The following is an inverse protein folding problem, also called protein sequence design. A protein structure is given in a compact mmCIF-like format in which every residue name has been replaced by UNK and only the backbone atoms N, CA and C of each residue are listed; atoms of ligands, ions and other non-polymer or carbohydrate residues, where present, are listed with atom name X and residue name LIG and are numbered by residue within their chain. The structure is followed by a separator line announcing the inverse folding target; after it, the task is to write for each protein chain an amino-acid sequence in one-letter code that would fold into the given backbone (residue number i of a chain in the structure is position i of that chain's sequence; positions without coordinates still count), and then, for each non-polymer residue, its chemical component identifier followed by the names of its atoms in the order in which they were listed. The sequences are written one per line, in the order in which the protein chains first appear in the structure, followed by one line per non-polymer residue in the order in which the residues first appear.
data_IF_685658470943
#
_entry.id   IF_685658470943
#
_cell.length_a   1.000
_cell.length_b   1.000
_cell.length_c   1.000
_cell.angle_alpha   90.00
_cell.angle_beta   90.00
_cell.angle_gamma   90.00
#
_symmetry.space_group_name_H-M   'P 1'
#
loop_
_entity.id
_entity.type
_entity.pdbx_description
1 polymer ?
#
# COMPACT_ATOMS: atom_id res chain seq x y z
N UNK A 1 -5.78 -7.54 0.18
CA UNK A 1 -6.69 -6.52 0.69
C UNK A 1 -7.26 -6.08 1.91
N UNK A 2 -6.98 -4.74 1.78
CA UNK A 2 -7.77 -3.47 2.73
C UNK A 2 -8.91 -3.77 2.81
N UNK A 3 -9.54 -4.39 4.62
CA UNK A 3 -10.46 -4.22 4.83
C UNK A 3 -11.57 -3.37 4.46
N UNK A 4 -12.67 -2.86 4.36
CA UNK A 4 -13.46 -1.82 3.90
C UNK A 4 -13.96 -1.11 5.47
N UNK A 5 -14.37 -1.57 6.34
CA UNK A 5 -14.47 -1.46 7.96
C UNK A 5 -13.06 -0.56 8.40
N UNK A 6 -12.01 -0.81 7.81
CA UNK A 6 -10.97 -0.02 8.57
C UNK A 6 -11.14 0.86 7.71
N UNK A 7 -11.18 1.39 6.69
CA UNK A 7 -11.75 2.83 6.20
C UNK A 7 -12.83 3.83 6.62
N UNK A 8 -13.94 2.75 6.90
CA UNK A 8 -15.40 3.06 7.67
C UNK A 8 -14.47 4.00 8.71
N UNK A 9 -14.26 3.31 10.01
CA UNK A 9 -13.99 4.17 11.37
C UNK A 9 -13.26 5.55 11.29
N UNK A 10 -12.58 5.81 10.28
CA UNK A 10 -11.89 6.98 9.76
C UNK A 10 -12.78 8.07 9.07
N UNK A 11 -13.64 7.45 7.90
CA UNK A 11 -14.74 8.24 7.42
C UNK A 11 -15.65 8.72 8.29
N UNK A 12 -16.71 7.98 9.08
CA UNK A 12 -17.48 7.93 10.26
C UNK A 12 -16.99 9.21 10.82
N UNK A 13 -15.67 9.32 11.47
CA UNK A 13 -14.84 10.42 12.19
C UNK A 13 -15.36 11.57 11.37
N UNK A 14 -14.67 12.10 10.13
CA UNK A 14 -14.82 12.96 9.50
C UNK A 14 -16.65 13.20 8.83
N UNK A 15 -17.11 12.07 8.77
CA UNK A 15 -18.53 12.87 9.34
C UNK A 15 -19.62 13.04 10.09
N UNK A 16 -18.87 12.67 11.00
CA UNK A 16 -19.61 13.36 12.40
C UNK A 16 -19.34 15.39 12.00
N UNK A 17 -18.71 15.58 11.58
CA UNK A 17 -18.70 17.23 11.57
C UNK A 17 -19.32 17.83 9.98
N UNK A 18 -20.10 17.17 9.41
CA UNK A 18 -21.28 17.11 8.49
C UNK A 18 -22.75 17.53 9.68
N UNK A 19 -23.74 18.03 8.49
CA UNK A 19 -24.94 17.94 9.45
C UNK A 19 -25.51 16.53 9.11
N UNK A 20 -26.92 16.59 9.82
CA UNK A 20 -27.46 15.17 9.87
C UNK A 20 -28.28 15.23 9.00
N UNK A 21 -28.67 16.26 8.03
CA UNK A 21 -29.44 15.73 6.81
C UNK A 21 -28.36 15.58 5.48
N UNK A 22 -26.63 16.48 5.72
CA UNK A 22 -25.79 15.64 4.58
C UNK A 22 -25.26 14.53 5.04
N UNK A 23 -25.28 14.17 6.25
CA UNK A 23 -24.96 12.54 6.58
C UNK A 23 -25.91 11.78 5.48
N UNK A 24 -27.31 11.57 5.92
CA UNK A 24 -28.59 11.20 5.17
C UNK A 24 -28.35 11.18 3.47
N UNK A 25 -27.64 12.09 3.24
CA UNK A 25 -27.47 12.61 1.49
C UNK A 25 -26.67 11.31 1.34
N UNK A 26 -25.23 11.91 1.50
CA UNK A 26 -24.08 11.34 1.20
C UNK A 26 -24.32 9.49 1.52
N UNK A 27 -24.71 8.90 2.43
CA UNK A 27 -25.63 7.71 2.98
C UNK A 27 -26.30 6.92 2.06
N UNK A 28 -27.34 7.77 1.60
CA UNK A 28 -28.34 7.82 0.80
C UNK A 28 -27.97 7.62 -0.86
N UNK A 29 -26.47 8.40 -1.45
CA UNK A 29 -26.02 8.09 -2.13
C UNK A 29 -25.01 7.26 -2.32
N UNK A 30 -24.83 6.87 -1.55
CA UNK A 30 -24.11 5.84 -1.64
C UNK A 30 -24.07 4.31 -1.23
N UNK A 31 -25.99 4.13 -1.26
CA UNK A 31 -26.24 2.87 -1.46
C UNK A 31 -27.16 2.32 -0.01
N UNK A 32 -27.15 3.03 0.92
CA UNK A 32 -27.42 3.08 2.74
C UNK A 32 -28.86 2.67 2.31
N UNK A 33 -29.39 1.47 2.85
CA UNK A 33 -31.01 1.35 3.25
C UNK A 33 -31.54 2.69 4.00
N UNK A 34 -31.97 3.48 3.02
CA UNK A 34 -32.42 4.59 4.04
C UNK A 34 -34.26 4.45 4.53
N UNK A 35 -34.46 3.31 4.10
CA UNK A 35 -35.93 2.94 4.17
C UNK A 35 -35.37 2.14 6.14
N UNK A 36 -34.29 1.79 6.51
CA UNK A 36 -34.12 0.82 7.58
C UNK A 36 -34.12 2.57 8.52
N UNK A 37 -33.81 3.58 8.15
CA UNK A 37 -33.12 5.20 8.47
C UNK A 37 -34.17 5.75 8.83
N UNK A 38 -35.24 5.60 8.02
CA UNK A 38 -36.33 6.72 8.00
C UNK A 38 -37.11 7.01 9.14
N UNK A 39 -37.13 6.95 10.26
CA UNK A 39 -37.80 6.20 11.64
C UNK A 39 -36.46 7.79 12.44
N UNK A 40 -35.32 7.77 12.36
CA UNK A 40 -34.28 8.83 12.57
C UNK A 40 -34.12 10.21 11.73
N UNK A 41 -35.19 11.42 12.76
CA UNK A 41 -35.22 12.32 12.18
C UNK A 41 -34.48 13.84 13.42
N UNK A 42 -33.81 14.45 12.85
CA UNK A 42 -33.55 15.80 13.63
C UNK A 42 -34.69 16.46 14.06
N UNK A 43 -35.36 16.28 15.15
CA UNK A 43 -36.30 17.55 15.74
C UNK A 43 -35.36 18.47 16.49
N UNK A 44 -35.92 19.91 16.68
CA UNK A 44 -35.70 21.01 17.52
C UNK A 44 -35.88 20.57 18.79
N UNK A 45 -35.02 20.43 19.84
CA UNK A 45 -35.69 20.73 21.09
C UNK A 45 -36.61 20.99 21.80
N UNK A 46 -37.52 22.08 21.10
CA UNK A 46 -38.75 22.36 21.08
C UNK A 46 -40.15 21.31 20.53
N UNK A 47 -39.78 20.05 20.45
CA UNK A 47 -40.77 19.32 19.56
C UNK A 47 -40.85 18.11 19.69
N UNK A 48 -39.84 17.67 20.58
CA UNK A 48 -39.93 16.56 21.73
C UNK A 48 -38.08 16.24 21.62
N UNK A 49 -38.12 14.57 21.67
CA UNK A 49 -36.22 13.94 21.40
C UNK A 49 -36.24 13.39 20.28
N UNK A 50 -35.51 14.65 19.16
CA UNK A 50 -35.02 14.43 18.25
C UNK A 50 -33.83 13.31 18.53
N UNK A 51 -33.67 11.95 17.01
CA UNK A 51 -32.40 11.60 16.56
C UNK A 51 -30.85 12.40 16.82
N UNK A 52 -29.94 12.28 17.49
CA UNK A 52 -28.67 13.02 17.37
C UNK A 52 -27.76 12.26 16.03
N UNK A 53 -26.76 13.06 15.54
CA UNK A 53 -25.98 12.48 14.84
C UNK A 53 -25.65 11.44 15.00
N UNK A 54 -24.82 10.90 16.47
CA UNK A 54 -24.21 10.24 16.77
C UNK A 54 -25.32 9.23 16.61
N UNK A 55 -26.58 9.07 17.09
CA UNK A 55 -27.82 7.78 17.01
C UNK A 55 -27.63 7.48 15.11
N UNK A 56 -27.79 8.60 14.34
CA UNK A 56 -27.53 8.53 13.01
C UNK A 56 -26.14 7.11 11.98
N UNK A 57 -24.99 7.77 12.98
CA UNK A 57 -23.52 6.95 12.72
C UNK A 57 -24.00 5.87 13.29
N UNK A 58 -24.15 5.82 14.85
CA UNK A 58 -24.44 4.36 15.29
C UNK A 58 -25.17 3.07 14.17
N UNK A 59 -26.46 3.77 13.50
CA UNK A 59 -27.42 3.53 12.48
C UNK A 59 -26.92 3.20 11.64
N UNK A 60 -26.05 3.84 10.62
CA UNK A 60 -25.06 3.38 9.31
C UNK A 60 -24.37 2.25 9.94
N UNK A 61 -23.32 2.48 11.14
CA UNK A 61 -22.15 1.31 11.90
C UNK A 61 -23.34 -0.05 11.30
N UNK A 62 -24.54 -0.17 12.04
CA UNK A 62 -25.34 -1.50 11.90
C UNK A 62 -25.85 -1.28 10.17
N UNK A 63 -26.14 -0.81 9.48
CA UNK A 63 -26.30 -0.65 8.08
C UNK A 63 -25.23 -1.68 7.44
N UNK A 64 -24.15 -0.92 7.86
CA UNK A 64 -22.84 -1.57 6.85
C UNK A 64 -22.64 -2.82 7.62
N UNK A 65 -22.67 -3.20 8.82
CA UNK A 65 -21.79 -4.61 9.57
C UNK A 65 -23.38 -5.49 8.57
N UNK A 66 -24.96 -5.45 8.06
CA UNK A 66 -25.40 -6.62 7.68
C UNK A 66 -25.10 -6.67 5.69
N UNK A 67 -24.13 -5.45 5.44
CA UNK A 67 -23.71 -5.80 3.95
C UNK A 67 -22.78 -7.25 4.13
N UNK A 68 -22.88 -7.34 2.92
CA UNK A 68 -21.36 -8.36 2.52
C UNK A 68 -19.86 -7.35 2.72
N UNK A 69 -19.13 -7.64 3.12
CA UNK A 69 -17.87 -7.13 2.41
C UNK A 69 -17.35 -6.41 1.44
N UNK A 70 -17.90 -7.25 0.28
CA UNK A 70 -17.41 -6.03 -0.92
C UNK A 70 -18.56 -4.99 -0.95
N UNK A 71 -19.61 -5.12 -0.63
CA UNK A 71 -20.87 -4.34 -0.94
C UNK A 71 -20.35 -2.89 0.38
N UNK A 72 -20.02 -3.54 1.46
CA UNK A 72 -19.20 -2.41 2.46
C UNK A 72 -18.14 -1.69 1.73
N UNK A 73 -17.09 -2.32 0.97
CA UNK A 73 -16.51 -1.62 0.43
C UNK A 73 -16.73 -0.37 -0.60
N UNK A 74 -17.64 -0.54 -1.49
CA UNK A 74 -18.52 0.31 -2.29
C UNK A 74 -19.28 1.10 -1.84
N UNK A 75 -20.17 0.78 -0.32
CA UNK A 75 -20.35 2.28 0.31
C UNK A 75 -19.50 2.94 0.96
N UNK A 76 -18.58 2.13 1.22
CA UNK A 76 -17.67 3.53 1.85
C UNK A 76 -16.50 4.31 1.25
N UNK A 77 -16.07 3.74 -0.14
CA UNK A 77 -15.88 4.24 -1.08
C UNK A 77 -16.88 5.51 -1.38
N UNK A 78 -18.02 5.60 -1.87
CA UNK A 78 -18.99 6.59 -2.28
C UNK A 78 -19.09 7.51 -1.41
N UNK A 79 -19.58 7.01 0.12
CA UNK A 79 -19.09 8.08 1.45
C UNK A 79 -18.05 8.67 0.75
N UNK A 80 -16.84 7.96 1.05
CA UNK A 80 -15.61 9.10 0.99
C UNK A 80 -15.62 9.89 -0.15
N UNK A 81 -16.03 9.54 -1.22
CA UNK A 81 -16.08 10.51 -2.24
C UNK A 81 -16.96 11.26 -2.58
N UNK A 82 -18.30 11.28 -1.93
CA UNK A 82 -19.09 12.38 -1.96
C UNK A 82 -18.77 13.41 -0.68
N UNK A 83 -18.15 12.97 0.70
CA UNK A 83 -18.07 13.59 1.49
C UNK A 83 -16.57 14.57 1.28
N UNK A 84 -15.50 14.33 -0.37
CA UNK A 84 -14.76 15.05 -0.34
C UNK A 84 -14.84 16.23 -2.19
N UNK A 85 -15.93 15.28 -2.35
CA UNK A 85 -16.27 16.26 -3.54
C UNK A 85 -16.99 17.44 -2.54
N UNK A 86 -17.97 17.20 -1.29
CA UNK A 86 -18.43 18.47 -0.53
C UNK A 86 -17.25 19.46 0.28
N UNK A 87 -16.46 18.71 0.15
CA UNK A 87 -15.48 19.64 1.14
C UNK A 87 -13.61 18.66 1.05
N UNK A 88 -13.37 19.56 -0.50
CA UNK A 88 -12.09 19.35 -1.06
C UNK A 88 -11.11 19.53 0.04
N UNK A 89 -11.50 20.65 0.72
CA UNK A 89 -10.32 20.70 1.80
C UNK A 89 -9.82 19.94 2.88
N UNK A 90 -10.58 18.64 2.81
CA UNK A 90 -10.36 17.59 3.92
C UNK A 90 -9.35 16.23 2.46
N UNK A 91 -9.14 16.69 1.99
CA UNK A 91 -8.11 15.58 1.09
C UNK A 91 -6.79 14.88 2.02
N UNK A 92 -6.37 16.27 1.82
CA UNK A 92 -4.71 15.97 2.92
C UNK A 92 -5.04 15.13 4.00
N UNK A 93 -5.80 15.70 4.99
CA UNK A 93 -5.99 15.00 6.09
C UNK A 93 -6.42 14.21 6.33
N UNK A 94 -8.37 13.76 5.49
CA UNK A 94 -8.18 12.69 5.38
C UNK A 94 -7.48 11.06 4.84
N UNK A 95 -6.73 11.56 3.73
CA UNK A 95 -5.76 11.02 3.04
C UNK A 95 -4.53 10.52 4.28
N UNK A 96 -4.10 11.02 5.55
CA UNK A 96 -3.30 10.40 6.27
C UNK A 96 -3.57 9.93 7.49
N UNK A 97 -4.64 10.10 7.57
CA UNK A 97 -5.36 9.11 8.56
C UNK A 97 -5.86 7.67 7.95
N UNK A 98 -6.13 7.87 6.50
CA UNK A 98 -6.58 6.10 5.45
C UNK A 98 -5.74 5.62 5.41
N UNK A 99 -4.31 6.36 5.33
CA UNK A 99 -3.14 5.78 4.75
C UNK A 99 -2.72 4.75 5.82
N UNK A 100 -2.82 5.01 7.23
CA UNK A 100 -2.51 4.39 8.34
C UNK A 100 -3.41 2.85 8.26
N UNK A 101 -4.60 2.65 7.58
CA UNK A 101 -5.45 1.72 7.11
C UNK A 101 -5.06 1.16 5.90
N UNK A 102 -4.12 1.06 5.17
CA UNK A 102 -3.96 0.99 4.10
C UNK A 102 -4.97 1.60 2.42
N UNK A 103 -5.17 2.71 2.80
CA UNK A 103 -6.23 3.60 1.92
C UNK A 103 -5.73 4.54 1.50
N UNK A 104 -5.74 5.55 0.17
CA UNK A 104 -5.56 6.46 -0.10
C UNK A 104 -6.92 7.16 -1.28
N UNK A 105 -6.15 8.47 -1.37
CA UNK A 105 -7.06 9.34 -2.40
C UNK A 105 -6.33 9.75 -3.12
N UNK A 106 -6.88 9.39 -4.28
CA UNK A 106 -6.61 10.41 -5.87
C UNK A 106 -7.59 10.43 -6.39
N UNK A 107 -7.46 11.87 -6.95
CA UNK A 107 -8.94 12.38 -7.91
C UNK A 107 -9.95 12.55 -6.94
N UNK A 108 -10.12 12.67 -5.54
CA UNK A 108 -11.46 12.29 -4.62
C UNK A 108 -11.48 11.17 -4.95
N UNK A 109 -10.91 9.96 -5.25
CA UNK A 109 -11.28 8.41 -5.25
C UNK A 109 -10.73 7.70 -3.89
N UNK A 110 -11.63 6.96 -3.49
CA UNK A 110 -10.80 6.18 -2.22
C UNK A 110 -10.44 4.62 -3.18
N UNK A 111 -8.97 4.81 -2.93
CA UNK A 111 -8.14 3.98 -3.76
C UNK A 111 -7.52 3.05 -2.45
N UNK A 112 -7.38 1.37 -2.90
CA UNK A 112 -6.25 0.66 -1.38
C UNK A 112 -4.91 0.81 -1.73
N UNK A 113 -4.27 1.48 -1.18
CA UNK A 113 -3.22 1.25 -1.09
C UNK A 113 -3.07 -0.35 -1.09
N UNK A 114 -2.43 -1.02 -2.03
CA UNK A 114 -2.06 -1.86 -1.85
C UNK A 114 -0.78 -1.71 -1.95
N UNK A 115 0.05 -2.25 -1.14
CA UNK A 115 1.87 -1.75 -1.14
C UNK A 115 2.42 -3.28 -1.92
N UNK A 116 1.91 -4.13 -1.89
CA UNK A 116 1.67 -5.70 -2.12
C UNK A 116 0.85 -6.43 -2.79
N UNK A 117 0.94 -7.00 -3.82
CA UNK A 117 0.16 -8.27 -4.13
C UNK A 117 -0.23 -9.88 -3.06
N UNK A 118 -1.29 -9.97 -2.56
CA UNK A 118 -0.74 -11.18 -1.67
C UNK A 118 -0.20 -12.55 -2.46
N UNK A 119 -1.22 -12.28 -3.78
CA UNK A 119 -0.66 -13.82 -4.47
C UNK A 119 0.73 -13.76 -4.72
N UNK A 120 1.42 -12.59 -5.44
CA UNK A 120 3.29 -12.56 -5.47
C UNK A 120 3.39 -12.68 -4.52
N UNK A 121 3.21 -12.47 -2.80
CA UNK A 121 3.83 -12.19 -1.66
C UNK A 121 4.08 -13.61 -1.65
N UNK A 122 3.13 -14.51 -1.81
CA UNK A 122 2.63 -16.35 -1.26
C UNK A 122 3.53 -17.22 -2.12
N UNK A 123 3.96 -16.52 -3.09
CA UNK A 123 5.24 -17.32 -4.08
C UNK A 123 6.84 -17.02 -3.02
N UNK A 124 6.83 -16.09 -2.84
CA UNK A 124 8.11 -15.51 -2.23
C UNK A 124 8.76 -16.33 -1.06
N UNK A 125 10.11 -16.60 -1.07
CA UNK A 125 10.58 -17.50 0.07
C UNK A 125 10.48 -16.88 1.50
N UNK A 126 10.21 -17.04 2.94
CA UNK A 126 9.90 -17.25 3.90
C UNK A 126 10.13 -16.08 4.45
N UNK A 127 11.91 -15.77 4.74
CA UNK A 127 12.80 -15.15 4.91
C UNK A 127 12.14 -13.53 4.66
N UNK A 128 12.61 -13.43 3.08
CA UNK A 128 12.69 -12.11 2.55
C UNK A 128 11.31 -11.83 2.38
N UNK A 129 10.15 -12.77 2.10
CA UNK A 129 8.47 -11.94 2.33
C UNK A 129 8.11 -11.74 3.78
N UNK A 130 9.25 -12.13 4.59
CA UNK A 130 8.40 -11.53 6.58
C UNK A 130 8.92 -9.83 6.36
N UNK A 131 10.33 -9.61 5.99
CA UNK A 131 11.34 -8.78 5.77
C UNK A 131 10.04 -7.52 4.67
N UNK A 132 9.26 -7.98 3.54
CA UNK A 132 8.77 -7.34 2.93
C UNK A 132 7.25 -6.81 3.55
N UNK A 133 6.87 -7.99 4.39
CA UNK A 133 5.65 -7.37 5.03
C UNK A 133 6.18 -6.33 6.31
N UNK A 134 6.81 -6.84 6.85
CA UNK A 134 8.00 -6.16 7.82
C UNK A 134 7.86 -4.44 7.63
N UNK A 135 8.43 -3.97 5.99
CA UNK A 135 8.34 -2.91 5.57
C UNK A 135 6.90 -2.40 5.50
N UNK A 136 6.05 -3.27 5.00
CA UNK A 136 4.65 -2.82 4.62
C UNK A 136 4.40 -2.18 5.95
N UNK A 137 4.45 -3.13 7.25
CA UNK A 137 3.94 -2.42 8.66
C UNK A 137 4.37 -1.28 9.29
N UNK A 138 5.72 -1.05 8.84
CA UNK A 138 6.53 0.16 9.25
C UNK A 138 6.20 1.29 8.32
N UNK A 139 5.71 1.34 7.05
CA UNK A 139 4.85 2.20 6.41
C UNK A 139 3.66 2.84 6.82
N UNK A 140 2.84 1.77 6.94
CA UNK A 140 1.30 2.09 7.60
C UNK A 140 1.50 2.75 9.05
N UNK A 141 2.26 2.23 9.78
CA UNK A 141 1.65 2.76 11.16
C UNK A 141 3.59 3.85 11.15
N UNK A 142 3.58 4.60 10.04
CA UNK A 142 4.25 5.89 9.96
C UNK A 142 5.74 5.99 10.60
N UNK A 143 6.52 4.37 10.27
CA UNK A 143 7.74 4.29 10.94
C UNK A 143 8.84 4.49 9.55
N UNK A 144 8.71 5.42 8.48
CA UNK A 144 8.89 5.55 7.36
C UNK A 144 10.61 5.41 7.37
N UNK A 145 11.68 5.85 8.55
CA UNK A 145 12.67 5.58 8.26
C UNK A 145 12.98 4.14 7.99
N UNK A 146 12.45 3.27 8.70
CA UNK A 146 12.55 2.10 9.67
C UNK A 146 12.08 0.90 8.35
N UNK A 147 10.87 1.58 7.39
CA UNK A 147 10.09 0.93 6.29
C UNK A 147 11.48 0.75 5.28
N UNK A 148 12.33 1.87 4.66
CA UNK A 148 13.22 1.90 3.79
C UNK A 148 14.36 0.78 4.34
N UNK A 149 14.42 0.70 5.66
CA UNK A 149 15.97 -0.01 6.09
C UNK A 149 15.48 -1.94 6.18
N UNK A 150 14.12 -1.50 6.28
CA UNK A 150 13.35 -3.61 6.42
C UNK A 150 13.52 -3.63 4.81
N UNK A 151 12.79 -2.96 3.81
CA UNK A 151 13.09 -2.57 2.44
C UNK A 151 14.33 -3.66 1.98
N UNK A 152 15.21 -2.88 2.32
CA UNK A 152 16.56 -3.18 2.33
C UNK A 152 17.41 -4.48 2.41
N UNK A 153 16.92 -4.74 4.07
CA UNK A 153 16.90 -5.84 4.23
C UNK A 153 16.11 -7.13 3.58
N UNK A 154 14.78 -6.96 3.06
CA UNK A 154 14.65 -8.03 2.30
C UNK A 154 15.52 -8.64 1.16
N UNK A 155 15.98 -7.22 0.48
CA UNK A 155 16.81 -7.80 -0.55
C UNK A 155 18.28 -7.86 -0.40
N UNK A 156 18.52 -7.81 0.90
CA UNK A 156 20.04 -8.39 1.57
C UNK A 156 20.09 -9.76 1.77
N UNK A 157 18.74 -10.30 2.65
CA UNK A 157 17.94 -11.35 2.54
C UNK A 157 18.08 -12.18 1.14
N UNK A 158 17.41 -11.61 0.12
CA UNK A 158 17.40 -12.46 -1.06
C UNK A 158 18.63 -12.32 -1.77
N UNK A 159 19.72 -11.61 -2.17
CA UNK A 159 20.50 -11.89 -2.31
C UNK A 159 21.57 -12.76 -1.28
N UNK A 160 21.47 -12.82 -0.14
CA UNK A 160 22.61 -13.93 0.49
C UNK A 160 21.99 -15.31 -0.10
N UNK A 161 20.60 -15.50 -0.55
CA UNK A 161 20.04 -16.83 -0.18
C UNK A 161 20.64 -16.74 -1.95
N UNK A 162 20.88 -16.01 -2.87
CA UNK A 162 21.72 -16.31 -4.11
C UNK A 162 23.06 -16.88 -4.12
N UNK A 163 23.72 -16.36 -3.22
CA UNK A 163 25.07 -16.13 -2.96
C UNK A 163 25.15 -17.65 -2.41
N UNK A 164 24.55 -18.01 -1.50
CA UNK A 164 24.62 -19.57 -1.02
C UNK A 164 24.37 -20.36 -2.32
N UNK A 165 22.92 -20.08 -3.05
CA UNK A 165 22.76 -20.86 -4.01
C UNK A 165 24.21 -20.81 -5.11
N UNK A 166 24.72 -20.38 -5.85
CA UNK A 166 25.73 -19.78 -6.53
C UNK A 166 26.90 -20.11 -6.23
N UNK A 167 27.08 -20.08 -4.83
CA UNK A 167 28.76 -20.29 -4.26
C UNK A 167 29.04 -18.97 -4.66
N UNK A 168 28.92 -17.74 -4.66
CA UNK A 168 29.44 -16.43 -5.36
C UNK A 168 30.66 -15.72 -3.65
N UNK A 169 30.49 -16.14 -2.85
CA UNK A 169 31.14 -15.82 -1.92
C UNK A 169 30.61 -15.19 -0.94
N UNK A 170 30.91 -14.63 0.08
CA UNK A 170 30.29 -13.64 1.30
C UNK A 170 29.65 -12.21 0.83
N UNK A 171 28.67 -12.24 0.83
CA UNK A 171 27.55 -11.08 0.47
C UNK A 171 28.14 -9.91 1.43
N UNK A 172 28.17 -9.58 2.68
CA UNK A 172 28.90 -8.75 3.31
C UNK A 172 30.11 -8.08 2.98
N UNK A 173 31.01 -8.44 1.75
CA UNK A 173 32.28 -8.26 1.75
C UNK A 173 32.07 -7.32 0.30
N UNK A 174 30.76 -6.99 -0.57
CA UNK A 174 30.30 -6.15 -1.64
C UNK A 174 29.10 -5.31 -1.14
N UNK A 175 29.39 -3.90 -1.28
CA UNK A 175 28.50 -2.75 -1.65
C UNK A 175 26.58 -3.38 -1.57
N UNK A 176 25.93 -2.55 -1.36
CA UNK A 176 24.58 -3.41 -1.74
C UNK A 176 24.28 -3.44 -3.05
N UNK A 177 24.72 -2.27 -4.25
CA UNK A 177 24.59 -2.03 -5.30
C UNK A 177 25.88 -3.75 -6.10
N UNK A 178 26.66 -3.79 -5.86
CA UNK A 178 27.19 -4.62 -6.12
C UNK A 178 27.47 -6.33 -5.92
N UNK A 179 26.63 -6.45 -4.54
CA UNK A 179 25.94 -7.69 -4.01
C UNK A 179 24.50 -7.87 -5.10
N UNK A 180 23.61 -6.72 -5.10
CA UNK A 180 22.51 -7.08 -6.19
C UNK A 180 23.07 -7.58 -7.44
N UNK A 181 23.76 -6.49 -8.52
CA UNK A 181 24.36 -7.25 -9.15
C UNK A 181 24.88 -8.57 -9.99
N UNK A 182 25.63 -8.98 -8.58
CA UNK A 182 26.24 -9.79 -8.87
C UNK A 182 25.07 -11.23 -8.84
N UNK A 183 24.50 -10.98 -7.94
CA UNK A 183 23.06 -11.93 -7.72
C UNK A 183 22.52 -12.25 -9.26
N UNK A 184 22.17 -10.56 -9.55
CA UNK A 184 21.24 -10.60 -10.90
C UNK A 184 21.98 -11.43 -11.92
N UNK A 185 23.18 -11.46 -12.09
CA UNK A 185 24.46 -12.01 -13.29
C UNK A 185 24.00 -13.75 -12.93
N UNK A 186 24.10 -13.90 -11.85
CA UNK A 186 23.93 -15.26 -11.32
C UNK A 186 22.29 -15.99 -12.25
N UNK A 187 21.32 -15.29 -11.45
CA UNK A 187 20.12 -15.75 -11.49
C UNK A 187 19.59 -15.23 -12.81
N UNK A 188 19.51 -14.06 -13.39
CA UNK A 188 18.25 -13.54 -14.52
C UNK A 188 19.24 -13.92 -15.70
N UNK A 189 18.67 -15.47 -16.24
CA UNK A 189 18.51 -15.76 -17.56
C UNK A 189 16.87 -15.57 -18.06
N UNK A 190 16.82 -14.14 -19.36
CA UNK A 190 16.11 -13.79 -20.12
C UNK A 190 15.98 -14.40 -21.46
N UNK A 191 17.10 -14.72 -21.81
CA UNK A 191 16.98 -15.06 -23.16
C UNK A 191 16.67 -16.52 -23.52
N UNK A 192 16.81 -17.57 -22.88
CA UNK A 192 15.90 -18.63 -22.92
C UNK A 192 14.66 -18.28 -23.19
N UNK A 193 13.63 -18.12 -22.23
CA UNK A 193 12.19 -18.27 -22.30
C UNK A 193 11.98 -17.03 -23.07
N UNK A 194 12.79 -16.27 -23.52
CA UNK A 194 12.01 -14.83 -24.38
C UNK A 194 12.16 -15.89 -26.19
N UNK A 195 12.86 -16.30 -25.73
CA UNK A 195 13.38 -17.04 -27.34
C UNK A 195 12.14 -18.37 -27.86
N UNK A 196 11.94 -18.89 -25.94
CA UNK A 196 10.61 -19.53 -26.51
C UNK A 196 9.61 -18.79 -27.23
N UNK A 197 9.06 -17.60 -26.37
CA UNK A 197 8.03 -16.75 -26.65
C UNK A 197 8.53 -16.08 -27.88
N UNK A 198 9.08 -17.09 -28.87
CA UNK A 198 9.17 -16.47 -30.44
C UNK A 198 10.04 -14.71 -30.53
N UNK A 199 10.80 -14.36 -29.23
CA UNK A 199 11.60 -13.15 -29.74
C UNK A 199 12.47 -13.01 -30.49
N UNK A 200 12.81 -12.37 -31.44
CA UNK A 200 14.14 -11.77 -32.25
C UNK A 200 15.20 -11.99 -31.49
N UNK A 201 16.57 -13.03 -32.28
CA UNK A 201 17.91 -13.07 -31.60
C UNK A 201 18.05 -11.71 -31.20
N UNK A 202 18.46 -11.04 -32.06
CA UNK A 202 18.75 -9.57 -32.22
C UNK A 202 18.20 -8.66 -30.86
N UNK A 203 16.80 -8.78 -30.38
CA UNK A 203 16.77 -7.84 -29.24
C UNK A 203 16.89 -8.71 -27.74
N UNK A 204 17.07 -9.98 -28.51
CA UNK A 204 17.33 -10.64 -26.69
C UNK A 204 18.41 -9.63 -25.39
N UNK A 205 19.63 -9.96 -26.51
CA UNK A 205 20.74 -9.53 -25.51
C UNK A 205 20.36 -7.89 -25.11
N UNK A 206 20.29 -7.22 -26.03
CA UNK A 206 20.00 -5.53 -25.95
C UNK A 206 18.55 -5.40 -24.71
N UNK A 207 17.51 -6.15 -24.45
CA UNK A 207 16.34 -6.08 -23.33
C UNK A 207 17.12 -6.44 -22.17
N UNK A 208 17.88 -8.14 -22.21
CA UNK A 208 18.32 -8.78 -20.84
C UNK A 208 19.27 -7.81 -20.44
N UNK A 209 20.10 -6.61 -20.93
CA UNK A 209 21.11 -5.62 -20.24
C UNK A 209 20.40 -4.31 -20.16
N UNK A 210 19.67 -4.25 -20.91
CA UNK A 210 18.70 -3.11 -20.33
C UNK A 210 17.61 -3.32 -18.87
N UNK A 211 16.99 -4.38 -18.77
CA UNK A 211 16.47 -5.01 -17.50
C UNK A 211 17.52 -5.06 -16.20
N UNK A 212 18.57 -5.67 -16.85
CA UNK A 212 19.67 -5.95 -15.62
C UNK A 212 20.03 -4.40 -15.04
N UNK A 213 20.47 -3.49 -16.25
CA UNK A 213 20.91 -2.29 -16.13
C UNK A 213 19.83 -1.16 -14.93
N UNK A 214 18.53 -1.71 -15.53
CA UNK A 214 17.33 -0.93 -14.68
C UNK A 214 17.44 -1.24 -13.53
N UNK A 215 17.22 -2.59 -13.21
CA UNK A 215 17.77 -3.23 -11.63
C UNK A 215 18.55 -2.16 -11.27
N UNK A 216 20.05 -2.47 -11.47
CA UNK A 216 21.56 -2.12 -11.24
C UNK A 216 20.86 -0.45 -10.64
N UNK A 217 20.61 -0.02 -11.71
CA UNK A 217 20.19 1.80 -10.73
C UNK A 217 18.65 2.11 -9.56
N UNK A 218 17.62 0.75 -9.55
CA UNK A 218 17.12 0.73 -8.26
C UNK A 218 17.86 0.10 -7.25
N UNK A 219 18.91 -0.57 -7.39
CA UNK A 219 19.93 -0.80 -6.44
C UNK A 219 20.78 -0.05 -5.49
N UNK A 220 20.91 1.24 -6.70
CA UNK A 220 21.72 2.09 -6.39
C UNK A 220 20.99 3.05 -5.43
N UNK A 221 19.50 3.39 -6.03
CA UNK A 221 18.88 4.45 -5.37
C UNK A 221 18.47 3.35 -4.15
N UNK A 222 17.70 2.66 -3.71
CA UNK A 222 17.51 1.60 -2.90
C UNK A 222 18.66 2.24 -1.66
N UNK A 223 19.96 1.89 -1.88
CA UNK A 223 21.32 2.01 -1.18
C UNK A 223 21.66 3.81 -0.80
N UNK A 224 21.40 4.50 -1.60
CA UNK A 224 21.14 5.68 -1.16
C UNK A 224 20.21 6.61 -0.47
N UNK A 225 18.78 6.02 -0.48
CA UNK A 225 17.45 6.10 0.19
C UNK A 225 17.74 5.51 1.87
N UNK A 226 18.68 4.47 1.95
CA UNK A 226 18.88 3.58 3.22
C UNK A 226 20.01 4.30 3.70
N UNK A 227 20.95 5.07 2.96
CA UNK A 227 21.84 5.80 3.95
C UNK A 227 21.54 7.43 4.47
N UNK A 228 20.66 7.69 3.48
CA UNK A 228 20.09 9.33 3.71
C UNK A 228 18.77 9.25 4.74
N UNK A 229 17.65 8.40 4.41
CA UNK A 229 16.17 8.31 4.92
C UNK A 229 16.25 7.17 5.96
N UNK A 230 17.18 6.14 5.99
CA UNK A 230 17.08 5.03 6.77
C UNK A 230 17.15 5.45 8.28
N UNK A 231 16.91 4.52 9.07
CA UNK A 231 16.86 4.95 10.65
C UNK A 231 18.33 3.70 11.20
N UNK A 232 19.25 3.75 10.38
CA UNK A 232 20.48 3.12 10.84
C UNK A 232 21.44 3.81 11.69
N UNK A 233 21.54 5.23 11.66
CA UNK A 233 21.96 6.25 12.42
C UNK A 233 21.05 7.28 13.46
N UNK A 234 20.19 6.76 13.30
CA UNK A 234 19.40 8.03 13.93
C UNK A 234 18.03 8.40 12.87
N UNK A 235 16.92 9.21 13.65
CA UNK A 235 15.70 10.03 12.82
C UNK A 235 16.31 10.77 11.69
N UNK A 236 15.81 10.87 10.86
CA UNK A 236 16.60 11.51 9.24
C UNK A 236 15.32 12.11 8.50
N UNK A 237 14.89 13.06 7.94
CA UNK A 237 13.87 13.69 7.02
C UNK A 237 13.54 12.33 6.18
N UNK A 238 12.38 12.07 5.92
CA UNK A 238 11.95 10.99 5.35
C UNK A 238 10.74 11.54 4.06
N UNK A 239 10.86 11.46 2.55
CA UNK A 239 10.33 11.73 2.05
C UNK A 239 9.13 10.65 1.53
N UNK A 240 8.01 10.39 2.51
CA UNK A 240 6.91 9.46 2.17
C UNK A 240 6.66 8.84 0.81
N UNK A 241 6.91 9.41 -0.45
CA UNK A 241 7.02 8.94 -1.93
C UNK A 241 7.85 8.31 -2.26
N UNK A 242 9.08 8.20 -1.74
CA UNK A 242 10.09 7.68 -2.04
C UNK A 242 10.63 6.42 -1.31
N UNK A 243 9.48 6.35 -0.30
CA UNK A 243 9.85 5.04 0.72
C UNK A 243 8.95 3.94 -0.17
N UNK A 244 7.77 4.64 -0.51
CA UNK A 244 6.48 3.37 -1.24
C UNK A 244 7.49 3.14 -2.34
N UNK A 245 7.85 3.77 -3.58
CA UNK A 245 9.28 3.65 -4.31
C UNK A 245 10.55 2.33 -3.72
N UNK A 246 10.91 3.14 -2.64
CA UNK A 246 11.74 2.00 -2.21
C UNK A 246 11.40 0.22 -1.91
N UNK A 247 9.83 0.26 -1.32
CA UNK A 247 9.63 -1.24 -1.06
C UNK A 247 8.87 -1.82 -2.40
N UNK A 248 9.04 -0.75 -3.52
CA UNK A 248 8.03 -1.50 -5.01
C UNK A 248 9.70 -2.10 -5.44
N UNK A 249 10.41 -1.40 -5.21
CA UNK A 249 11.83 -2.11 -5.68
C UNK A 249 12.61 -3.31 -5.11
N UNK A 250 11.97 -3.36 -3.69
CA UNK A 250 12.30 -4.58 -3.01
C UNK A 250 11.59 -5.54 -3.08
N UNK A 251 10.48 -5.30 -3.56
CA UNK A 251 9.53 -6.81 -3.90
C UNK A 251 9.88 -6.76 -5.36
N UNK A 252 10.06 -5.90 -6.21
CA UNK A 252 10.98 -6.24 -7.66
C UNK A 252 12.31 -7.18 -7.26
N UNK A 253 12.98 -6.96 -6.88
CA UNK A 253 14.43 -7.61 -6.62
C UNK A 253 14.14 -8.95 -5.82
N UNK A 254 13.47 -8.55 -4.86
CA UNK A 254 12.99 -10.42 -3.99
C UNK A 254 12.51 -11.36 -4.92
N UNK A 255 11.64 -10.88 -5.92
CA UNK A 255 10.68 -11.98 -6.74
C UNK A 255 11.31 -12.60 -7.59
N UNK A 256 12.54 -11.30 -8.70
CA UNK A 256 13.16 -11.13 -9.39
C UNK A 256 14.40 -12.31 -9.17
N UNK A 257 14.93 -12.10 -8.34
CA UNK A 257 15.98 -13.41 -7.40
C UNK A 257 15.96 -14.02 -7.04
N UNK A 258 14.73 -14.27 -6.54
CA UNK A 258 13.90 -15.81 -5.93
C UNK A 258 13.16 -16.48 -6.63
N UNK A 259 12.37 -16.14 -7.51
CA UNK A 259 11.19 -16.83 -8.34
C UNK A 259 11.49 -17.56 -9.64
N UNK A 260 12.45 -16.47 -10.30
CA UNK A 260 12.85 -17.34 -11.24
C UNK A 260 13.79 -18.50 -11.49
#
# INVERSE_FOLDING_TARGET
MAKPHLAWGTVRAYLRDETFDDIKEIAGHAGVNMGALAHLHQRSTAQGNGATKGQLLSALDGELARMPDAEQGVVVRFMTELLLARRPNLSEPLADDLARHGWGIADHHLVALELFDPAELAQLPAEPRADLLKAGQRLRDGDLGGAVSAACGAVDTAVAMVYARHALGDPRKASFQEGCNRALQATVDLDTPLRELGWPDAMLKPFGQNFRGALNQGAFVMQTLRSQMGDVHGTKPVLKTLVFDALKWAELFVRTLTIR
#
